data_IF_937637445485
#
_entry.id   IF_937637445485
#
_cell.length_a   1.000
_cell.length_b   1.000
_cell.length_c   1.000
_cell.angle_alpha   90.00
_cell.angle_beta   90.00
_cell.angle_gamma   90.00
#
_symmetry.space_group_name_H-M   'P 1'
#
loop_
_entity.id
_entity.type
_entity.pdbx_description
1 polymer ?
#
# COMPACT_ATOMS: atom_id res chain seq x y z
N UNK A 1 3.86 -4.56 -11.59
CA UNK A 1 3.00 -4.70 -10.27
C UNK A 1 1.78 -5.74 -10.50
N UNK A 2 1.59 -6.78 -10.07
CA UNK A 2 0.44 -7.78 -10.23
C UNK A 2 -0.64 -7.54 -9.42
N UNK A 3 -1.67 -6.81 -9.96
CA UNK A 3 -3.04 -7.11 -9.58
C UNK A 3 -4.01 -8.30 -9.27
N UNK A 4 -3.86 -8.44 -7.77
CA UNK A 4 -4.84 -10.45 -7.58
C UNK A 4 -6.47 -9.35 -6.97
N UNK A 5 -7.32 -9.95 -7.84
CA UNK A 5 -8.45 -10.24 -7.39
C UNK A 5 -9.04 -11.27 -6.51
N UNK A 6 -9.87 -11.67 -5.24
CA UNK A 6 -10.60 -12.15 -4.66
C UNK A 6 -11.70 -12.10 -4.31
N UNK A 7 -12.34 -13.19 -5.22
CA UNK A 7 -14.12 -12.93 -4.83
C UNK A 7 -14.18 -13.75 -3.43
N UNK A 8 -14.96 -13.47 -2.29
CA UNK A 8 -15.18 -13.72 -1.15
C UNK A 8 -16.69 -13.89 -1.10
N UNK A 9 -17.55 -15.59 -1.55
CA UNK A 9 -18.73 -15.97 -1.83
C UNK A 9 -19.77 -15.10 -0.20
N UNK A 10 -19.20 -16.17 0.64
CA UNK A 10 -19.85 -15.84 2.28
C UNK A 10 -20.30 -14.20 2.05
N UNK A 11 -19.57 -13.42 2.50
CA UNK A 11 -19.75 -12.13 2.47
C UNK A 11 -20.14 -11.23 1.43
N UNK A 12 -19.99 -11.75 -0.08
CA UNK A 12 -20.03 -10.98 -1.43
C UNK A 12 -19.32 -9.65 -1.65
N UNK A 13 -17.86 -9.69 -0.88
CA UNK A 13 -17.10 -8.75 -1.06
C UNK A 13 -16.23 -9.42 -2.29
N UNK A 14 -15.56 -8.84 -3.07
CA UNK A 14 -14.67 -8.56 -3.46
C UNK A 14 -13.23 -7.82 -3.13
N UNK A 15 -11.87 -8.85 -3.04
CA UNK A 15 -10.98 -7.77 -2.43
C UNK A 15 -10.05 -7.61 -3.44
N UNK A 16 -9.16 -6.33 -3.90
CA UNK A 16 -8.45 -6.18 -4.68
C UNK A 16 -6.93 -5.87 -3.73
N UNK A 17 -6.13 -6.76 -4.30
CA UNK A 17 -4.75 -6.25 -3.72
C UNK A 17 -3.48 -6.12 -4.71
N UNK A 18 -2.42 -5.65 -4.05
CA UNK A 18 -0.91 -5.58 -4.29
C UNK A 18 -0.11 -5.64 -3.87
N UNK A 19 0.74 -6.14 -4.37
CA UNK A 19 2.18 -6.59 -3.44
C UNK A 19 2.78 -5.29 -3.64
N UNK A 20 3.60 -4.78 -2.77
CA UNK A 20 4.65 -3.79 -2.92
C UNK A 20 5.69 -4.18 -2.56
N UNK A 21 6.09 -5.10 -2.10
CA UNK A 21 7.61 -5.29 -1.48
C UNK A 21 7.62 -6.66 -0.62
N UNK A 22 8.57 -7.49 0.08
CA UNK A 22 8.92 -8.07 1.15
C UNK A 22 9.02 -7.13 2.20
N UNK A 23 8.62 -7.61 3.67
CA UNK A 23 8.99 -6.86 4.70
C UNK A 23 9.86 -7.39 5.05
N UNK A 24 10.85 -6.90 5.94
CA UNK A 24 11.95 -7.33 6.36
C UNK A 24 12.13 -6.16 7.75
N UNK A 25 11.83 -6.80 9.19
CA UNK A 25 12.07 -6.23 10.38
C UNK A 25 13.63 -5.69 10.45
N UNK A 26 14.38 -6.09 9.84
CA UNK A 26 15.76 -5.37 9.97
C UNK A 26 16.34 -3.96 9.26
N UNK A 27 15.56 -4.52 7.95
CA UNK A 27 15.75 -3.02 6.85
C UNK A 27 14.38 -2.21 6.80
N UNK A 28 13.32 -2.81 7.76
CA UNK A 28 12.11 -1.45 7.43
C UNK A 28 11.38 -1.27 8.15
N UNK A 29 11.56 -1.06 9.63
CA UNK A 29 11.40 -0.72 10.73
C UNK A 29 10.41 0.57 10.91
N UNK A 30 11.04 1.34 9.86
CA UNK A 30 10.73 2.79 9.70
C UNK A 30 9.87 2.82 8.97
N UNK A 31 10.00 2.22 8.15
CA UNK A 31 8.72 2.22 6.76
C UNK A 31 7.38 1.63 7.64
N UNK A 32 7.34 1.01 8.49
CA UNK A 32 6.31 0.50 9.04
C UNK A 32 6.03 1.15 9.88
N UNK A 33 5.96 2.21 10.37
CA UNK A 33 5.64 3.87 10.98
C UNK A 33 5.18 4.73 9.60
N UNK A 34 5.81 4.40 8.59
CA UNK A 34 5.21 5.39 7.44
C UNK A 34 4.12 4.47 6.85
N UNK A 35 3.83 3.31 6.88
CA UNK A 35 2.31 2.46 6.47
C UNK A 35 1.52 2.73 7.47
N UNK A 36 1.85 3.12 8.94
CA UNK A 36 1.10 3.31 9.78
C UNK A 36 0.16 4.43 9.54
N UNK A 37 1.15 5.48 9.48
CA UNK A 37 0.95 6.81 8.97
C UNK A 37 -0.16 6.43 7.45
N UNK A 38 0.27 6.31 6.87
CA UNK A 38 -0.48 6.01 5.55
C UNK A 38 -2.27 5.57 5.51
N UNK A 39 -1.93 4.82 6.21
CA UNK A 39 -3.45 4.05 7.19
C UNK A 39 -4.26 4.88 7.59
N UNK A 40 -3.67 5.85 8.30
CA UNK A 40 -4.43 7.11 9.33
C UNK A 40 -5.09 7.42 8.44
N UNK A 41 -6.99 7.34 8.63
CA UNK A 41 -7.76 8.08 7.88
C UNK A 41 -7.76 8.04 6.00
N UNK A 42 -7.12 6.83 5.88
CA UNK A 42 -6.37 6.85 3.95
C UNK A 42 -5.85 7.75 3.85
N UNK A 43 -5.17 8.66 4.64
CA UNK A 43 -4.00 9.66 3.88
C UNK A 43 -3.12 9.75 2.68
N UNK A 44 -2.45 8.35 2.98
CA UNK A 44 -1.25 8.02 2.08
C UNK A 44 -1.48 7.01 0.98
N UNK A 45 -3.20 6.37 1.58
CA UNK A 45 -4.04 5.13 0.43
C UNK A 45 -4.78 5.91 -0.40
N UNK A 46 -4.79 7.45 -0.46
CA UNK A 46 -5.66 8.37 -1.92
C UNK A 46 -6.99 8.45 -0.79
N UNK A 47 -7.20 8.33 -0.13
CA UNK A 47 -8.37 8.31 0.66
C UNK A 47 -9.48 7.72 0.58
N UNK A 48 -9.17 6.70 -0.87
CA UNK A 48 -10.55 5.76 -1.50
C UNK A 48 -11.02 4.44 -0.84
N UNK A 49 -10.43 4.28 0.33
CA UNK A 49 -10.59 3.31 1.25
C UNK A 49 -9.82 1.86 1.33
N UNK A 50 -8.66 2.46 0.44
CA UNK A 50 -7.43 1.27 0.65
C UNK A 50 -6.88 1.56 1.56
N UNK A 51 -5.97 0.46 2.10
CA UNK A 51 -5.10 0.30 3.18
C UNK A 51 -3.86 -0.90 3.50
N UNK A 52 -3.03 -0.67 4.12
CA UNK A 52 -2.08 -1.83 4.15
C UNK A 52 -1.64 -2.43 5.10
N UNK A 53 -1.88 -3.36 4.61
CA UNK A 53 -1.91 -4.65 5.48
C UNK A 53 -0.60 -6.16 5.29
N UNK A 54 -0.44 -6.66 6.20
CA UNK A 54 1.11 -7.40 6.15
C UNK A 54 0.54 -9.05 5.99
N UNK A 55 0.78 -9.73 5.27
CA UNK A 55 0.94 -11.28 5.23
C UNK A 55 2.03 -11.84 5.96
N UNK A 56 1.87 -12.06 6.63
CA UNK A 56 2.67 -12.95 8.33
C UNK A 56 4.04 -14.52 7.63
N UNK A 57 2.60 -14.80 6.40
CA UNK A 57 2.90 -16.11 5.79
C UNK A 57 4.16 -15.68 5.20
N UNK A 58 3.86 -14.70 4.21
CA UNK A 58 5.40 -14.67 3.13
C UNK A 58 5.86 -13.16 3.04
N UNK A 59 5.42 -12.65 4.52
CA UNK A 59 6.23 -10.75 4.81
C UNK A 59 5.41 -10.19 3.34
N UNK A 60 5.09 -10.36 2.51
CA UNK A 60 4.42 -9.28 1.66
C UNK A 60 4.12 -8.35 2.41
N UNK A 61 4.33 -7.00 2.28
CA UNK A 61 3.13 -5.46 2.46
C UNK A 61 2.38 -5.75 0.92
N UNK A 62 0.62 -5.70 1.63
CA UNK A 62 -0.13 -5.27 1.07
C UNK A 62 -1.04 -4.15 0.63
N UNK A 63 -1.08 -3.84 -0.47
CA UNK A 63 -2.19 -2.52 -0.58
C UNK A 63 -3.45 -2.99 -0.91
N UNK A 64 -4.56 -3.17 -0.34
CA UNK A 64 -5.47 -3.83 -0.70
C UNK A 64 -6.74 -3.06 -0.42
N UNK A 65 -8.30 -3.36 -0.79
CA UNK A 65 -8.83 -2.25 -0.86
C UNK A 65 -10.36 -3.79 -0.90
N UNK A 66 -11.25 -3.01 -0.16
CA UNK A 66 -12.41 -4.44 0.54
C UNK A 66 -13.87 -3.79 -1.13
N UNK A 67 -14.65 -4.43 -1.44
CA UNK A 67 -15.69 -4.15 -2.29
C UNK A 67 -16.66 -4.25 -1.55
N UNK A 68 -17.84 -4.05 -1.92
CA UNK A 68 -19.60 -4.55 -1.83
C UNK A 68 -19.88 -5.10 -2.52
N UNK A 69 -20.15 -6.20 -3.55
CA UNK A 69 -20.49 -5.99 -4.70
C UNK A 69 -21.71 -5.43 -5.06
N UNK A 70 -22.37 -5.45 -4.13
CA UNK A 70 -24.08 -5.15 -3.95
C UNK A 70 -23.67 -3.88 -4.18
N UNK A 71 -22.85 -2.75 -4.09
CA UNK A 71 -22.94 -1.03 -3.83
C UNK A 71 -22.25 -0.61 -4.93
N UNK A 72 -21.27 -1.66 -5.79
CA UNK A 72 -20.14 -0.88 -5.91
C UNK A 72 -20.71 -1.07 -7.76
N UNK A 73 -20.77 -0.04 -8.83
CA UNK A 73 -20.77 -0.10 -9.52
C UNK A 73 -19.37 -0.69 -11.17
N UNK A 74 -19.95 -0.45 -11.99
CA UNK A 74 -18.37 -0.77 -12.89
C UNK A 74 -17.31 0.31 -13.09
N UNK A 75 -17.78 1.48 -13.14
CA UNK A 75 -17.42 3.01 -13.49
C UNK A 75 -16.54 3.45 -12.09
N UNK A 76 -17.12 3.08 -10.68
CA UNK A 76 -16.36 3.40 -9.65
C UNK A 76 -15.62 2.48 -9.30
N UNK A 77 -15.79 1.22 -9.14
CA UNK A 77 -14.55 0.11 -9.63
C UNK A 77 -13.15 0.27 -10.29
N UNK A 78 -13.53 0.30 -11.15
CA UNK A 78 -12.50 0.96 -12.71
C UNK A 78 -11.97 1.84 -11.94
N UNK A 79 -12.33 2.87 -11.28
CA UNK A 79 -11.88 4.15 -10.85
C UNK A 79 -10.88 3.88 -9.74
N UNK A 80 -11.17 2.91 -8.82
CA UNK A 80 -10.63 2.42 -7.63
C UNK A 80 -9.80 2.13 -8.05
N UNK A 81 -9.60 1.08 -8.95
CA UNK A 81 -8.59 0.46 -9.21
C UNK A 81 -7.44 0.84 -9.71
N UNK A 82 -7.58 2.17 -10.88
CA UNK A 82 -6.52 3.08 -11.51
C UNK A 82 -5.80 3.53 -10.44
N UNK A 83 -6.92 4.04 -8.92
CA UNK A 83 -5.93 4.69 -8.08
C UNK A 83 -5.32 4.03 -7.08
N UNK A 84 -5.58 2.70 -6.91
CA UNK A 84 -4.74 2.03 -5.77
C UNK A 84 -3.80 1.06 -6.76
N UNK A 85 -3.55 1.45 -7.71
CA UNK A 85 -2.20 1.25 -8.65
C UNK A 85 -1.45 1.68 -8.59
N UNK A 86 -2.17 3.14 -8.98
CA UNK A 86 -1.05 4.32 -8.98
C UNK A 86 -0.06 4.67 -7.30
N UNK A 87 -0.92 4.48 -6.11
CA UNK A 87 -0.52 4.67 -4.85
C UNK A 87 0.22 3.42 -4.78
N UNK A 88 0.09 1.91 -5.06
CA UNK A 88 0.85 0.88 -5.54
C UNK A 88 2.32 1.31 -5.62
N UNK A 89 2.31 1.54 -6.87
CA UNK A 89 3.35 1.84 -7.66
C UNK A 89 4.49 2.49 -7.21
N UNK A 90 3.80 4.33 -6.66
CA UNK A 90 4.85 5.05 -5.45
C UNK A 90 5.18 4.39 -4.63
N UNK A 91 4.43 3.25 -4.21
CA UNK A 91 4.87 2.77 -2.27
C UNK A 91 6.31 1.32 -3.13
N UNK A 92 5.88 0.77 -4.20
CA UNK A 92 6.96 0.12 -4.78
C UNK A 92 7.99 0.36 -4.23
N UNK A 93 8.01 1.86 -5.92
CA UNK A 93 9.25 2.40 -5.79
C UNK A 93 10.08 3.11 -4.14
N UNK A 94 9.08 3.33 -3.45
CA UNK A 94 10.06 3.95 -2.26
C UNK A 94 10.39 3.16 -1.18
N UNK A 95 9.48 1.86 -1.59
CA UNK A 95 10.23 0.59 -0.76
C UNK A 95 11.26 -0.07 -1.32
N UNK A 96 11.86 -0.05 -2.32
CA UNK A 96 13.18 -1.06 -3.05
C UNK A 96 14.01 0.36 -2.67
N UNK A 97 13.29 2.13 -3.01
CA UNK A 97 14.63 2.61 -2.91
C UNK A 97 15.20 2.81 -1.67
N UNK A 98 14.26 2.66 -0.37
CA UNK A 98 14.30 2.71 0.77
C UNK A 98 15.69 1.65 1.20
N UNK A 99 14.68 0.18 1.34
CA UNK A 99 16.13 -0.52 0.93
C UNK A 99 17.48 -0.61 1.19
N UNK A 100 17.52 0.19 -0.61
CA UNK A 100 18.87 0.27 -1.47
C UNK A 100 19.66 1.51 -0.54
N UNK A 101 19.13 2.57 -0.19
CA UNK A 101 19.31 3.73 0.71
C UNK A 101 19.51 3.60 2.02
N UNK A 102 18.56 2.76 2.64
CA UNK A 102 18.87 2.19 4.25
C UNK A 102 20.38 1.88 4.17
N UNK A 103 21.25 1.02 3.73
CA UNK A 103 22.38 0.63 3.78
C UNK A 103 23.47 1.71 3.70
N UNK A 104 23.79 2.68 3.27
CA UNK A 104 24.13 3.92 3.21
C UNK A 104 23.95 5.49 3.54
N UNK A 105 22.31 5.62 4.03
CA UNK A 105 22.02 7.15 4.49
C UNK A 105 21.71 6.91 5.93
N UNK A 106 21.86 7.88 6.54
CA UNK A 106 21.33 8.52 7.88
C UNK A 106 19.57 8.33 7.92
N UNK A 107 19.08 7.58 9.03
CA UNK A 107 17.98 7.18 9.06
C UNK A 107 16.76 8.39 9.09
N UNK A 108 17.33 9.25 9.14
CA UNK A 108 16.26 10.73 9.10
C UNK A 108 16.12 11.17 7.80
N UNK A 109 17.26 10.63 6.81
CA UNK A 109 17.07 10.94 5.20
C UNK A 109 16.13 10.26 5.07
N UNK A 110 16.09 8.58 4.77
CA UNK A 110 15.40 7.92 4.59
C UNK A 110 13.96 7.83 4.65
N UNK A 111 13.34 8.66 5.70
CA UNK A 111 12.06 8.74 6.12
C UNK A 111 11.69 9.50 5.59
N UNK A 112 12.68 10.94 5.45
CA UNK A 112 12.18 11.88 4.84
C UNK A 112 11.88 11.82 3.17
N UNK A 113 12.80 11.23 2.62
CA UNK A 113 12.81 10.78 0.99
C UNK A 113 11.47 9.78 1.21
N UNK A 114 10.85 8.80 1.85
CA UNK A 114 9.39 8.51 1.91
C UNK A 114 8.08 8.57 1.70
N UNK A 115 8.77 9.84 2.70
CA UNK A 115 7.41 11.15 3.01
C UNK A 115 6.72 11.99 1.75
N UNK A 116 8.11 12.28 1.37
CA UNK A 116 8.27 13.85 0.27
C UNK A 116 7.88 12.55 -1.40
N UNK A 117 8.35 11.80 -1.62
CA UNK A 117 7.77 10.36 -2.72
C UNK A 117 6.43 10.09 -2.52
N UNK A 118 6.14 9.92 -1.86
CA UNK A 118 4.57 9.38 -1.45
C UNK A 118 3.77 10.38 -1.64
N UNK A 119 4.18 12.05 -1.59
CA UNK A 119 3.50 12.79 -1.60
C UNK A 119 2.15 13.06 -0.45
N UNK A 120 2.09 12.80 0.41
CA UNK A 120 1.23 12.80 1.68
C UNK A 120 0.79 14.53 2.12
N UNK A 121 0.12 14.74 1.83
CA UNK A 121 -0.27 16.29 2.73
C UNK A 121 -1.12 15.85 3.42
N UNK A 122 -1.11 16.85 4.73
CA UNK A 122 -1.57 16.61 5.99
C UNK A 122 -1.98 18.21 6.49
#
# INVERSE_FOLDING_TARGET
LEMTLEFVEQQNCLFVYLNVGVFSTTQHDRLLVDVLAANLLHYGTSGGGAAFGLDKETNELLLFQRFQVASVDESGFVGACVEIVEVATVWQKNFQHCCAELSTMPRMQAQQLLILSVGVKR
#
